data_IF_018596478881
#
_entry.id   IF_018596478881
#
_cell.length_a   1.000
_cell.length_b   1.000
_cell.length_c   1.000
_cell.angle_alpha   90.00
_cell.angle_beta   90.00
_cell.angle_gamma   90.00
#
_symmetry.space_group_name_H-M   'P 1'
#
loop_
_entity.id
_entity.type
_entity.pdbx_description
1 polymer ?
#
# COMPACT_ATOMS: atom_id res chain seq x y z
N UNK A 1 14.10 16.19 -3.99
CA UNK A 1 14.62 14.78 -4.98
C UNK A 1 14.58 15.67 -6.23
N UNK A 2 13.72 16.26 -6.67
CA UNK A 2 13.83 16.35 -8.87
C UNK A 2 15.12 17.56 -8.79
N UNK A 3 15.10 18.57 -7.77
CA UNK A 3 16.29 19.44 -7.90
C UNK A 3 17.60 18.22 -8.00
N UNK A 4 17.84 17.30 -7.78
CA UNK A 4 19.23 16.99 -7.57
C UNK A 4 19.23 15.53 -8.17
N UNK A 5 17.98 15.79 -9.51
CA UNK A 5 17.87 15.07 -10.74
C UNK A 5 17.52 13.45 -10.32
N UNK A 6 16.89 13.27 -9.07
CA UNK A 6 16.41 12.18 -8.93
C UNK A 6 15.17 11.60 -9.23
N UNK A 7 14.78 10.46 -10.26
CA UNK A 7 13.66 10.59 -10.97
C UNK A 7 13.41 8.98 -10.80
N UNK A 8 13.05 8.83 -9.72
CA UNK A 8 12.39 7.08 -9.50
C UNK A 8 11.26 6.95 -10.09
N UNK A 9 11.15 5.59 -11.03
CA UNK A 9 10.18 4.99 -11.58
C UNK A 9 8.44 4.99 -10.82
N UNK A 10 8.83 4.57 -9.43
CA UNK A 10 7.82 4.52 -8.56
C UNK A 10 8.22 5.01 -6.80
N UNK A 11 7.21 6.28 -6.52
CA UNK A 11 7.50 6.47 -5.18
C UNK A 11 6.51 5.09 -4.28
N UNK A 12 7.35 5.26 -2.98
CA UNK A 12 7.04 4.48 -2.09
C UNK A 12 6.02 5.14 -1.00
N UNK A 13 4.92 5.80 -1.02
CA UNK A 13 4.49 7.06 0.49
C UNK A 13 3.49 6.45 1.34
N UNK A 14 3.82 7.00 2.19
CA UNK A 14 2.67 6.62 3.47
C UNK A 14 0.61 7.40 2.81
N UNK A 15 0.20 6.84 3.66
CA UNK A 15 -0.71 7.57 3.60
C UNK A 15 -0.84 8.60 3.55
N UNK A 16 -1.78 9.76 3.06
CA UNK A 16 -1.83 10.82 2.46
C UNK A 16 -2.98 11.81 2.73
N UNK A 17 -3.18 12.25 3.58
CA UNK A 17 -4.58 12.87 3.53
C UNK A 17 -4.94 13.96 2.04
N UNK A 18 -6.28 13.70 1.42
CA UNK A 18 -6.94 14.18 0.32
C UNK A 18 -6.16 15.35 -0.54
N UNK A 19 -5.93 16.39 0.87
CA UNK A 19 -5.54 17.69 -0.15
C UNK A 19 -3.94 17.16 -0.57
N UNK A 20 -3.47 16.63 0.33
CA UNK A 20 -2.08 16.26 -0.08
C UNK A 20 -1.40 15.08 -0.95
N UNK A 21 -2.55 14.34 -1.66
CA UNK A 21 -2.72 13.74 -2.90
C UNK A 21 -2.71 14.56 -3.90
N UNK A 22 -3.38 15.96 -3.82
CA UNK A 22 -3.33 16.74 -5.07
C UNK A 22 -2.26 17.03 -5.14
N UNK A 23 -1.53 17.80 -4.44
CA UNK A 23 -0.03 18.13 -4.10
C UNK A 23 0.75 17.51 -4.65
N UNK A 24 1.11 16.34 -3.99
CA UNK A 24 1.51 15.11 -4.38
C UNK A 24 1.43 14.78 -5.77
N UNK A 25 0.11 14.90 -5.95
CA UNK A 25 0.13 14.40 -7.83
C UNK A 25 0.60 15.36 -9.10
N UNK A 26 0.35 16.83 -8.42
CA UNK A 26 0.75 17.65 -9.52
C UNK A 26 1.99 18.06 -9.49
N UNK A 27 3.17 17.93 -7.96
CA UNK A 27 4.36 17.85 -7.97
C UNK A 27 5.09 16.86 -8.72
N UNK A 28 4.56 15.30 -8.88
CA UNK A 28 5.43 14.43 -9.63
C UNK A 28 5.17 14.83 -11.13
N UNK A 29 4.01 14.74 -11.71
CA UNK A 29 3.56 15.09 -12.88
C UNK A 29 4.03 16.16 -13.20
N UNK A 30 4.07 17.33 -12.49
CA UNK A 30 4.99 19.08 -13.52
C UNK A 30 6.82 18.44 -13.99
N UNK A 31 7.21 17.51 -12.66
CA UNK A 31 8.62 17.56 -12.42
C UNK A 31 9.09 16.26 -13.28
N UNK A 32 8.43 14.87 -13.42
CA UNK A 32 8.87 13.47 -14.11
C UNK A 32 7.55 12.80 -14.60
N UNK A 33 7.42 13.22 -15.76
CA UNK A 33 6.49 12.81 -17.11
C UNK A 33 6.61 11.43 -17.11
N UNK A 34 7.77 10.56 -16.65
CA UNK A 34 8.15 9.39 -16.84
C UNK A 34 7.74 8.54 -15.58
N UNK A 35 7.59 8.89 -14.90
CA UNK A 35 7.08 8.46 -12.84
C UNK A 35 5.83 7.50 -13.32
N UNK A 36 5.97 6.31 -12.90
CA UNK A 36 4.59 5.26 -12.96
C UNK A 36 3.95 5.45 -11.75
N UNK A 37 3.61 6.28 -11.01
CA UNK A 37 3.39 7.02 -10.00
C UNK A 37 3.86 6.56 -8.37
N UNK A 38 2.84 6.63 -7.67
CA UNK A 38 2.78 5.79 -6.13
C UNK A 38 2.35 4.83 -5.88
N UNK A 39 3.35 3.93 -5.26
CA UNK A 39 2.61 3.01 -4.25
C UNK A 39 2.75 3.32 -2.60
N UNK A 40 1.09 2.71 -2.01
CA UNK A 40 1.02 2.88 -0.79
C UNK A 40 1.67 2.13 0.12
N UNK A 41 2.24 2.71 1.16
CA UNK A 41 3.18 1.82 2.23
C UNK A 41 2.36 1.50 3.46
N UNK A 42 2.25 0.51 3.96
CA UNK A 42 1.34 0.08 5.24
C UNK A 42 1.95 0.29 6.42
N UNK A 43 3.21 0.66 6.92
CA UNK A 43 3.38 1.08 8.02
C UNK A 43 3.62 0.22 9.25
N UNK A 44 3.42 -1.46 9.32
CA UNK A 44 2.47 -2.40 10.23
C UNK A 44 1.63 -1.91 11.09
N UNK A 45 1.12 -0.75 10.03
CA UNK A 45 -0.50 -0.25 10.82
C UNK A 45 -1.25 -2.03 10.61
N UNK A 46 -2.17 -2.10 11.31
CA UNK A 46 -3.52 -2.85 11.56
C UNK A 46 -3.86 -2.76 10.21
N UNK A 47 -4.74 -4.24 9.61
CA UNK A 47 -5.24 -4.71 8.76
C UNK A 47 -5.91 -3.38 8.13
N UNK A 48 -7.35 -3.52 9.01
CA UNK A 48 -8.25 -2.00 9.05
C UNK A 48 -7.79 -0.75 8.55
N UNK A 49 -6.65 -0.62 9.56
CA UNK A 49 -6.24 1.14 9.05
C UNK A 49 -5.45 0.74 7.68
N UNK A 50 -4.95 -0.19 7.32
CA UNK A 50 -4.41 0.19 5.59
C UNK A 50 -6.03 -0.07 4.77
N UNK A 51 -6.78 -0.32 4.79
CA UNK A 51 -7.89 -1.04 3.69
C UNK A 51 -8.31 0.53 3.90
N UNK A 52 -8.76 1.18 4.88
CA UNK A 52 -9.63 2.72 5.75
C UNK A 52 -8.37 3.52 4.74
N UNK A 53 -7.43 3.58 4.73
CA UNK A 53 -6.49 4.21 3.85
C UNK A 53 -6.53 4.37 2.41
N UNK A 54 -6.74 2.96 1.43
CA UNK A 54 -7.20 2.74 0.48
C UNK A 54 -8.13 3.67 -0.19
N UNK A 55 -9.30 3.97 0.62
CA UNK A 55 -10.36 4.44 0.18
C UNK A 55 -10.37 6.32 0.11
N UNK A 56 -9.09 6.72 0.49
CA UNK A 56 -8.34 7.87 0.05
C UNK A 56 -7.93 8.27 -1.10
N UNK A 57 -6.73 6.80 -0.97
CA UNK A 57 -5.90 7.28 -1.74
C UNK A 57 -5.75 6.33 -3.45
N UNK A 58 -7.39 6.00 -3.30
CA UNK A 58 -7.94 5.18 -4.62
C UNK A 58 -8.22 6.11 -5.47
N UNK A 59 -8.71 7.71 -5.17
CA UNK A 59 -9.40 8.31 -5.80
C UNK A 59 -8.33 9.11 -7.18
N UNK A 60 -7.16 8.76 -6.37
CA UNK A 60 -6.43 9.79 -7.26
C UNK A 60 -5.52 8.27 -8.22
N UNK A 61 -5.29 9.42 -9.35
CA UNK A 61 -5.03 8.30 -10.58
C UNK A 61 -3.55 8.28 -10.59
N UNK A 62 -2.57 8.93 -9.58
CA UNK A 62 -1.36 9.05 -9.68
C UNK A 62 -1.00 7.57 -8.49
N UNK A 63 -1.66 7.19 -7.73
CA UNK A 63 -1.82 6.14 -6.88
C UNK A 63 -2.08 4.88 -7.24
N UNK A 64 -1.22 3.95 -7.59
CA UNK A 64 -0.89 2.36 -8.77
C UNK A 64 -1.58 1.15 -7.78
N UNK A 65 -1.02 1.52 -6.35
CA UNK A 65 -1.79 -0.11 -5.71
C UNK A 65 -0.63 0.18 -4.15
N UNK A 66 -0.30 -0.81 -4.13
CA UNK A 66 0.11 -0.60 -2.42
C UNK A 66 1.46 -2.06 -2.20
N UNK A 67 2.26 -1.70 -1.51
CA UNK A 67 3.50 -2.46 -0.81
C UNK A 67 3.66 -2.91 0.33
N UNK A 68 2.66 -3.58 1.27
CA UNK A 68 2.68 -3.84 2.61
C UNK A 68 3.12 -5.07 2.86
N UNK A 69 3.71 -4.86 3.67
CA UNK A 69 4.36 -6.30 4.29
C UNK A 69 4.40 -6.54 5.52
N UNK A 70 4.53 -6.08 6.94
CA UNK A 70 4.23 -6.40 8.43
C UNK A 70 3.18 -6.72 9.00
N UNK A 71 1.90 -5.57 7.78
CA UNK A 71 0.61 -6.04 8.17
C UNK A 71 0.08 -7.73 7.59
N UNK A 72 0.87 -8.07 6.81
CA UNK A 72 0.30 -9.66 5.97
C UNK A 72 0.76 -10.49 6.87
N UNK A 73 2.10 -10.55 7.45
CA UNK A 73 2.72 -11.63 7.30
C UNK A 73 3.35 -11.93 8.91
N UNK A 74 3.35 -10.56 9.35
CA UNK A 74 4.11 -10.49 10.95
C UNK A 74 3.24 -11.29 11.91
N UNK A 75 1.92 -10.91 12.57
CA UNK A 75 1.72 -11.85 13.26
C UNK A 75 1.27 -13.50 12.97
N UNK A 76 0.91 -13.74 11.86
CA UNK A 76 1.20 -15.42 11.19
C UNK A 76 2.52 -15.97 11.51
N UNK A 77 3.77 -15.38 11.23
CA UNK A 77 4.90 -16.09 11.37
C UNK A 77 5.52 -15.83 13.26
N UNK A 78 5.19 -14.82 13.91
CA UNK A 78 4.99 -14.09 14.95
C UNK A 78 4.37 -15.73 16.03
N UNK A 79 3.23 -16.25 15.47
CA UNK A 79 2.61 -17.64 16.08
C UNK A 79 3.11 -18.58 15.42
N UNK A 80 3.82 -18.69 14.21
CA UNK A 80 4.35 -20.11 13.98
C UNK A 80 5.68 -20.08 14.40
N UNK A 81 6.30 -18.97 14.62
CA UNK A 81 7.71 -18.99 15.32
C UNK A 81 7.54 -19.47 16.55
N UNK A 82 6.17 -19.30 17.61
CA UNK A 82 5.57 -19.47 18.75
C UNK A 82 5.32 -21.34 19.10
N UNK A 83 5.55 -21.89 17.47
CA UNK A 83 4.90 -22.87 17.46
C UNK A 83 3.30 -23.43 17.72
N UNK A 84 2.52 -22.15 18.02
CA UNK A 84 1.07 -22.19 18.36
C UNK A 84 0.44 -22.85 16.79
N UNK A 85 1.10 -22.43 15.74
CA UNK A 85 0.30 -22.62 14.32
C UNK A 85 1.33 -23.63 13.75
N UNK A 86 0.93 -24.44 12.60
CA UNK A 86 2.05 -25.00 12.01
C UNK A 86 2.08 -24.21 10.37
N UNK A 87 2.29 -25.08 9.46
CA UNK A 87 3.19 -24.30 8.25
C UNK A 87 1.76 -24.10 7.14
N UNK A 88 0.82 -24.91 7.19
CA UNK A 88 -0.57 -24.94 6.55
C UNK A 88 -1.23 -23.58 6.99
N UNK A 89 -1.88 -23.73 8.31
CA UNK A 89 -1.42 -22.37 9.11
C UNK A 89 -1.27 -21.12 9.06
N UNK A 90 -0.03 -21.14 8.97
CA UNK A 90 1.08 -19.98 8.60
C UNK A 90 0.82 -19.46 7.15
N UNK A 91 0.92 -20.17 5.86
CA UNK A 91 0.31 -19.90 4.53
C UNK A 91 -1.61 -19.59 4.23
N UNK A 92 -1.83 -20.50 4.82
CA UNK A 92 -3.39 -19.98 4.79
C UNK A 92 -3.50 -18.07 5.54
N UNK A 93 -2.94 -18.40 6.67
CA UNK A 93 -3.23 -17.07 7.36
C UNK A 93 -2.54 -15.46 6.42
N UNK A 94 -1.18 -16.00 6.04
CA UNK A 94 -0.64 -14.79 4.91
C UNK A 94 -1.62 -14.66 3.76
N UNK A 95 -1.77 -15.64 3.67
CA UNK A 95 -3.18 -15.78 1.95
C UNK A 95 -4.10 -14.71 2.25
N UNK A 96 -4.97 -15.43 3.16
CA UNK A 96 -6.04 -14.41 3.51
C UNK A 96 -5.83 -12.99 3.78
N UNK A 97 -4.81 -12.29 4.57
CA UNK A 97 -4.18 -11.28 4.89
C UNK A 97 -3.67 -10.71 3.23
N UNK A 98 -3.31 -11.14 2.33
CA UNK A 98 -2.90 -10.38 1.48
C UNK A 98 -4.15 -10.33 0.25
N UNK A 99 -4.80 -11.54 0.27
CA UNK A 99 -6.36 -11.22 -0.44
C UNK A 99 -7.14 -10.10 0.03
N UNK A 100 -7.45 -10.02 1.36
CA UNK A 100 -8.21 -9.67 2.23
C UNK A 100 -7.68 -7.61 1.29
N UNK A 101 -6.55 -7.17 1.42
CA UNK A 101 -6.21 -6.35 0.98
C UNK A 101 -6.21 -5.76 -0.68
N UNK A 102 -6.14 -7.10 -1.22
CA UNK A 102 -6.80 -6.75 -3.14
C UNK A 102 -7.57 -6.94 -2.93
N UNK A 103 -8.99 -7.59 -2.38
CA UNK A 103 -10.27 -7.16 -2.38
C UNK A 103 -10.48 -5.80 -2.10
N UNK A 104 -9.68 -5.22 -1.03
CA UNK A 104 -10.24 -3.65 -0.82
C UNK A 104 -9.89 -2.98 -1.48
N UNK A 105 -8.71 -3.02 -1.78
CA UNK A 105 -8.11 -1.58 -2.98
C UNK A 105 -8.72 -1.95 -4.23
N UNK A 106 -9.22 -3.10 -5.02
CA UNK A 106 -9.98 -3.52 -5.94
C UNK A 106 -11.57 -2.58 -5.59
N UNK A 107 -12.26 -2.85 -4.90
CA UNK A 107 -13.12 -2.44 -4.36
C UNK A 107 -13.36 -1.05 -4.71
N UNK A 108 -12.49 -0.13 -3.65
CA UNK A 108 -12.32 1.07 -4.00
C UNK A 108 -11.78 1.68 -5.23
N UNK A 109 -10.76 0.74 -6.14
CA UNK A 109 -10.76 1.48 -7.69
C UNK A 109 -11.94 0.92 -8.71
N UNK A 110 -12.72 0.29 -8.55
CA UNK A 110 -14.06 -0.30 -9.38
C UNK A 110 -15.28 0.73 -9.10
N UNK A 111 -14.88 1.34 -7.75
CA UNK A 111 -16.02 2.34 -7.36
C UNK A 111 -15.83 3.53 -7.76
N UNK A 112 -14.67 3.92 -9.06
CA UNK A 112 -14.42 5.26 -9.45
C UNK A 112 -14.61 5.29 -10.73
#
# INVERSE_FOLDING_TARGET
>A
FYDLKIKPDWWKLPALQDESWVQVSDVINTHDPHCQGVLLLGLSAPIDSVRESFGVAAKYNICKGFTVGRTIFYEPAKLWMQHKINDHELVDSVSINYIELIQAWKKYREEI
#
